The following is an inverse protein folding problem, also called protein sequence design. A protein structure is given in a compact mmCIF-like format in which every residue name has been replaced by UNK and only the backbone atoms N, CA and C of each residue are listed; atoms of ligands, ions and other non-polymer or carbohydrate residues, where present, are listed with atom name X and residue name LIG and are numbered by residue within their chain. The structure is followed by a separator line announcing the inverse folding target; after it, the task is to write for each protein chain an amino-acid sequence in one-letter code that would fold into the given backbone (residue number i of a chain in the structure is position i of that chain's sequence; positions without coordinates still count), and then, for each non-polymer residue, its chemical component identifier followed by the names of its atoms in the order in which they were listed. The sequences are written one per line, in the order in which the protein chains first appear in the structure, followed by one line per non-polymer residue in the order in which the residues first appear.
data_IF_171451938752
#
_entry.id   IF_171451938752
#
_cell.length_a   1.000
_cell.length_b   1.000
_cell.length_c   1.000
_cell.angle_alpha   90.00
_cell.angle_beta   90.00
_cell.angle_gamma   90.00
#
_symmetry.space_group_name_H-M   'P 1'
#
loop_
_entity.id
_entity.type
_entity.pdbx_description
1 polymer ?
#
# COMPACT_ATOMS: atom_id res chain seq x y z
N UNK A 1 -13.86 -3.53 -8.15
CA UNK A 1 -14.74 -3.38 -9.61
C UNK A 1 -15.06 -2.41 -9.95
N UNK A 2 -15.28 -1.51 -9.74
CA UNK A 2 -16.20 -0.23 -9.79
C UNK A 2 -15.29 0.91 -9.73
N UNK A 3 -13.65 0.90 -9.89
CA UNK A 3 -12.65 1.55 -9.45
C UNK A 3 -12.06 2.24 -10.99
N UNK A 4 -12.57 1.88 -11.60
CA UNK A 4 -12.01 1.80 -13.34
C UNK A 4 -13.40 2.74 -14.36
N UNK A 5 -13.00 2.70 -15.31
CA UNK A 5 -14.40 2.98 -16.88
C UNK A 5 -14.49 1.06 -16.84
N UNK A 6 -16.20 1.02 -17.26
CA UNK A 6 -17.09 -0.42 -17.11
C UNK A 6 -15.68 -0.99 -18.57
N UNK A 7 -15.26 -0.35 -19.54
CA UNK A 7 -14.65 -1.08 -20.55
C UNK A 7 -12.99 -0.85 -20.28
N UNK A 8 -12.30 -1.89 -20.03
CA UNK A 8 -11.25 -2.02 -19.05
C UNK A 8 -10.49 -3.19 -20.51
N UNK A 9 -9.62 -3.51 -21.00
CA UNK A 9 -8.84 -4.35 -21.55
C UNK A 9 -7.93 -4.97 -21.08
N UNK A 10 -7.68 -4.75 -19.78
CA UNK A 10 -7.21 -6.07 -18.73
C UNK A 10 -8.14 -6.44 -17.74
N UNK A 11 -8.01 -7.44 -16.98
CA UNK A 11 -8.59 -7.63 -15.66
C UNK A 11 -9.18 -7.37 -14.51
N UNK A 12 -10.09 -6.45 -14.56
CA UNK A 12 -9.77 -5.60 -13.28
C UNK A 12 -9.86 -6.05 -11.29
N UNK A 13 -9.35 -8.25 -12.14
CA UNK A 13 -9.19 -8.42 -10.60
C UNK A 13 -8.45 -9.71 -10.89
N UNK A 14 -7.51 -9.43 -10.25
CA UNK A 14 -6.11 -10.88 -10.84
C UNK A 14 -6.02 -10.97 -9.05
N UNK A 15 -6.19 -12.14 -8.68
CA UNK A 15 -5.75 -13.36 -7.94
C UNK A 15 -4.07 -13.01 -7.67
N UNK A 16 -3.47 -12.42 -6.67
CA UNK A 16 -1.86 -12.72 -6.50
C UNK A 16 -1.52 -13.85 -6.19
N UNK A 17 -1.06 -14.66 -7.34
CA UNK A 17 -0.14 -16.00 -6.99
C UNK A 17 1.73 -15.50 -6.81
N UNK A 18 1.45 -15.06 -7.97
CA UNK A 18 3.45 -14.51 -8.50
C UNK A 18 3.22 -12.79 -9.08
N UNK A 19 2.72 -11.91 -8.62
CA UNK A 19 2.99 -10.46 -9.19
C UNK A 19 4.05 -9.96 -10.05
N UNK A 20 5.17 -10.67 -9.75
CA UNK A 20 6.20 -10.27 -11.19
C UNK A 20 6.30 -11.45 -12.07
N UNK A 21 5.25 -12.33 -12.50
CA UNK A 21 5.08 -13.14 -13.14
C UNK A 21 3.93 -12.70 -14.13
N UNK A 22 2.91 -12.49 -13.38
CA UNK A 22 1.50 -11.93 -13.91
C UNK A 22 1.36 -10.54 -13.84
N UNK A 23 2.17 -9.92 -13.60
CA UNK A 23 2.09 -8.08 -14.38
C UNK A 23 3.50 -7.86 -14.73
N UNK A 24 3.48 -7.21 -16.09
CA UNK A 24 4.64 -7.04 -17.09
C UNK A 24 5.84 -5.99 -16.15
N UNK A 25 6.84 -5.76 -16.76
CA UNK A 25 7.47 -4.75 -15.98
C UNK A 25 6.94 -3.21 -17.31
N UNK A 26 6.96 -2.29 -16.40
CA UNK A 26 6.33 -0.51 -16.48
C UNK A 26 5.01 -0.79 -17.32
N UNK A 27 4.23 -1.44 -16.42
CA UNK A 27 2.79 -1.21 -16.43
C UNK A 27 2.08 -0.79 -14.62
N UNK A 28 1.85 0.48 -14.82
CA UNK A 28 1.31 0.52 -13.05
C UNK A 28 0.43 -0.34 -13.13
N UNK A 29 0.20 -0.62 -11.55
CA UNK A 29 -1.18 -1.49 -10.67
C UNK A 29 -0.85 -0.91 -9.38
N UNK A 30 -2.11 -1.28 -8.78
CA UNK A 30 -2.46 -1.44 -7.27
C UNK A 30 -2.17 -3.12 -7.26
N UNK A 31 -1.47 -2.93 -6.18
CA UNK A 31 -1.77 -4.44 -5.33
C UNK A 31 -2.27 -4.74 -3.63
N UNK A 32 -3.10 -5.57 -3.14
CA UNK A 32 -3.23 -5.26 -1.85
C UNK A 32 -3.00 -6.50 -1.40
N UNK A 33 -2.15 -7.21 -0.37
CA UNK A 33 -1.96 -8.58 0.35
C UNK A 33 -2.47 -8.58 1.99
N UNK A 34 -3.06 -9.50 1.94
CA UNK A 34 -3.92 -10.32 3.60
C UNK A 34 -2.77 -10.81 4.08
N UNK A 35 -1.92 -10.19 4.55
CA UNK A 35 -0.83 -10.98 5.89
C UNK A 35 0.06 -12.11 5.12
N UNK A 36 -0.16 -12.96 5.39
CA UNK A 36 0.29 -14.49 4.79
C UNK A 36 -0.70 -14.83 3.36
N UNK A 37 -1.88 -14.48 3.32
CA UNK A 37 -2.47 -14.25 2.63
C UNK A 37 -2.41 -13.94 1.31
N UNK A 38 -2.48 -14.58 -0.27
CA UNK A 38 -2.30 -14.05 -1.43
C UNK A 38 -3.44 -13.02 -1.19
N UNK A 39 -2.92 -11.91 -1.83
CA UNK A 39 -3.53 -10.67 -2.44
C UNK A 39 -4.46 -10.83 -3.31
N UNK A 40 -5.11 -9.42 -3.88
CA UNK A 40 -5.20 -8.98 -5.33
C UNK A 40 -4.61 -7.86 -5.59
N UNK A 41 -4.44 -8.13 -7.12
CA UNK A 41 -3.72 -6.98 -8.05
C UNK A 41 -5.09 -6.12 -9.26
N UNK A 42 -4.85 -5.33 -9.21
CA UNK A 42 -5.65 -4.82 -10.39
C UNK A 42 -4.44 -3.65 -11.05
N UNK A 43 -4.53 -3.90 -12.72
CA UNK A 43 -3.73 -3.26 -13.38
C UNK A 43 -4.44 -1.55 -13.73
N UNK A 44 -3.76 -0.39 -13.70
CA UNK A 44 -3.99 0.79 -13.97
C UNK A 44 -3.50 1.25 -15.63
N UNK A 45 -4.71 1.28 -15.90
CA UNK A 45 -4.83 1.36 -17.21
C UNK A 45 -4.61 3.14 -17.62
N UNK A 46 -5.69 4.04 -17.07
CA UNK A 46 -5.21 5.38 -16.82
C UNK A 46 -5.07 6.09 -15.38
N UNK A 47 -3.54 6.08 -15.69
CA UNK A 47 -3.17 7.24 -14.14
C UNK A 47 -3.47 8.47 -13.89
N UNK A 48 -4.16 9.11 -14.69
CA UNK A 48 -4.63 10.09 -14.69
C UNK A 48 -6.11 10.26 -14.13
N UNK A 49 -7.04 9.25 -14.52
CA UNK A 49 -8.60 9.24 -14.01
C UNK A 49 -8.21 8.52 -11.93
N UNK A 50 -7.14 7.66 -11.94
CA UNK A 50 -7.22 7.05 -11.20
C UNK A 50 -6.86 7.65 -10.07
N UNK A 51 -7.48 7.70 -8.79
CA UNK A 51 -7.73 8.67 -7.75
C UNK A 51 -6.63 7.73 -6.97
N UNK A 52 -5.10 8.97 -6.27
CA UNK A 52 -4.42 8.98 -5.35
C UNK A 52 -4.62 8.73 -4.11
N UNK A 53 -5.40 9.10 -3.57
CA UNK A 53 -6.55 8.81 -2.64
C UNK A 53 -7.10 7.29 -2.14
N UNK A 54 -7.53 6.69 -3.49
CA UNK A 54 -8.33 5.65 -3.51
C UNK A 54 -8.28 4.69 -2.26
N UNK A 55 -6.70 4.33 -2.22
CA UNK A 55 -6.77 3.01 -0.67
C UNK A 55 -6.82 3.78 0.60
N UNK A 56 -6.57 4.78 0.82
CA UNK A 56 -6.76 5.80 1.48
C UNK A 56 -8.33 6.00 1.49
N UNK A 57 -8.94 6.17 1.10
CA UNK A 57 -10.66 6.15 1.01
C UNK A 57 -11.07 4.43 1.37
N UNK A 58 -10.68 4.02 0.71
CA UNK A 58 -11.59 2.37 1.26
C UNK A 58 -10.98 2.00 3.04
N UNK A 59 -9.75 2.08 3.10
CA UNK A 59 -8.93 2.16 4.38
C UNK A 59 -9.83 2.36 5.26
N UNK A 60 -10.18 3.90 5.09
CA UNK A 60 -10.63 4.89 6.06
C UNK A 60 -12.47 4.40 6.28
N UNK A 61 -13.02 4.27 5.62
CA UNK A 61 -14.55 3.59 5.12
C UNK A 61 -14.58 2.52 5.83
N UNK A 62 -13.72 0.86 5.98
CA UNK A 62 -13.32 -0.28 6.54
C UNK A 62 -13.22 0.49 7.81
N UNK A 63 -12.60 1.65 8.17
CA UNK A 63 -12.56 1.68 10.12
C UNK A 63 -13.53 2.72 10.85
N UNK A 64 -14.33 3.10 9.70
CA UNK A 64 -15.32 4.13 10.20
C UNK A 64 -14.48 5.69 10.33
N UNK A 65 -13.74 6.13 9.86
CA UNK A 65 -12.79 6.96 10.05
C UNK A 65 -13.28 8.46 9.38
N UNK A 66 -12.92 9.71 10.12
CA UNK A 66 -13.83 10.95 9.79
C UNK A 66 -13.10 11.50 8.22
N UNK A 67 -13.35 12.16 7.41
CA UNK A 67 -13.30 12.36 6.32
C UNK A 67 -11.76 13.50 6.85
N UNK A 68 -11.32 13.80 7.52
CA UNK A 68 -10.08 15.01 7.92
C UNK A 68 -9.08 13.99 8.15
N UNK A 69 -9.31 13.07 8.38
CA UNK A 69 -7.74 11.87 8.51
C UNK A 69 -7.23 11.78 7.37
N UNK A 70 -7.92 11.58 6.16
CA UNK A 70 -7.32 10.91 4.73
C UNK A 70 -7.56 12.08 3.32
N UNK A 71 -8.63 12.85 3.56
CA UNK A 71 -8.76 13.95 2.51
C UNK A 71 -7.96 14.97 2.85
N UNK A 72 -7.76 15.38 4.18
CA UNK A 72 -7.46 16.72 4.39
C UNK A 72 -6.51 16.56 5.83
N UNK A 73 -5.24 15.50 5.45
CA UNK A 73 -4.26 15.11 6.74
C UNK A 73 -3.64 16.59 7.15
N UNK A 74 -3.87 16.84 8.82
CA UNK A 74 -2.92 17.81 9.14
C UNK A 74 -1.69 17.68 9.28
N UNK A 75 -0.64 18.81 8.26
CA UNK A 75 0.67 18.66 9.23
C UNK A 75 0.93 18.11 10.62
N UNK A 76 1.91 17.38 10.26
CA UNK A 76 2.18 16.97 11.87
C UNK A 76 3.46 17.77 12.18
N UNK A 77 3.90 18.27 13.07
CA UNK A 77 5.18 18.53 13.72
C UNK A 77 6.58 16.92 13.27
N UNK A 78 7.45 17.24 13.53
CA UNK A 78 8.62 16.94 13.06
C UNK A 78 8.78 16.26 14.46
N UNK A 79 8.68 16.58 15.84
CA UNK A 79 8.86 16.35 16.99
C UNK A 79 8.14 15.13 17.22
N UNK A 80 5.98 15.28 16.66
CA UNK A 80 5.66 14.22 17.13
C UNK A 80 5.80 13.13 15.97
N UNK A 81 6.12 13.59 14.48
CA UNK A 81 6.65 12.07 13.93
C UNK A 81 7.72 11.34 14.52
N UNK A 82 8.79 12.12 14.95
CA UNK A 82 9.66 11.88 15.92
C UNK A 82 9.35 10.48 17.29
N UNK A 83 8.40 11.26 17.91
CA UNK A 83 8.35 10.51 18.89
C UNK A 83 7.50 9.15 18.63
N UNK A 84 6.83 8.96 17.45
CA UNK A 84 5.65 7.86 16.74
C UNK A 84 7.22 6.99 15.88
N UNK A 85 7.75 7.34 15.44
CA UNK A 85 8.43 6.45 14.82
C UNK A 85 9.86 6.08 15.93
N UNK A 86 10.08 6.51 17.10
CA UNK A 86 10.98 6.24 17.94
C UNK A 86 9.82 5.21 18.99
N UNK A 87 8.62 5.13 19.19
CA UNK A 87 7.60 4.62 19.51
C UNK A 87 7.49 3.26 18.85
N UNK A 88 7.12 2.96 17.49
CA UNK A 88 7.31 2.02 16.39
C UNK A 88 8.53 1.00 15.99
N UNK A 89 9.74 1.96 16.55
CA UNK A 89 11.46 1.02 16.49
C UNK A 89 11.08 0.55 17.87
N UNK A 90 10.87 0.89 19.29
CA UNK A 90 10.96 0.02 20.19
C UNK A 90 9.95 -1.13 20.34
N UNK A 91 8.82 -1.03 19.93
CA UNK A 91 7.76 -2.05 19.41
C UNK A 91 8.50 -3.07 18.35
N UNK A 92 8.70 -2.82 17.33
CA UNK A 92 9.16 -3.40 16.43
C UNK A 92 10.96 -4.07 17.01
N UNK A 93 11.86 -4.06 17.81
CA UNK A 93 12.83 -4.46 18.42
C UNK A 93 13.04 -5.89 18.34
N UNK A 94 11.67 -6.36 19.07
CA UNK A 94 12.17 -8.04 18.94
C UNK A 94 11.86 -8.68 17.81
N UNK A 95 11.43 -8.26 17.07
CA UNK A 95 11.53 -8.72 15.54
C UNK A 95 12.28 -8.33 14.09
N UNK A 96 13.15 -7.55 14.71
CA UNK A 96 14.22 -6.94 13.68
C UNK A 96 15.37 -7.95 13.29
N UNK A 97 15.34 -8.61 12.34
CA UNK A 97 15.76 -9.46 11.79
C UNK A 97 17.53 -8.79 11.14
N UNK A 98 17.19 -7.30 10.59
CA UNK A 98 18.03 -6.78 10.34
C UNK A 98 19.26 -6.59 11.09
N UNK A 99 19.13 -6.90 11.87
CA UNK A 99 20.46 -6.90 13.02
C UNK A 99 21.48 -8.00 13.56
N UNK A 100 20.78 -8.83 12.17
CA UNK A 100 21.57 -10.07 12.37
C UNK A 100 22.38 -10.31 11.06
N UNK A 101 22.33 -9.23 9.98
CA UNK A 101 22.73 -9.45 8.95
C UNK A 101 24.57 -9.12 8.71
N UNK A 102 25.09 -9.89 8.41
CA UNK A 102 26.86 -9.41 8.61
C UNK A 102 26.84 -8.39 6.68
N UNK A 103 27.11 -7.17 7.12
CA UNK A 103 27.03 -6.52 5.85
C UNK A 103 28.77 -6.51 5.27
N UNK A 104 29.50 -7.41 5.88
CA UNK A 104 30.71 -7.20 5.84
C UNK A 104 31.67 -7.89 4.48
N UNK A 105 30.46 -8.76 3.85
CA UNK A 105 30.33 -10.10 2.94
C UNK A 105 30.42 -9.19 1.36
N UNK A 106 30.86 -8.09 1.10
CA UNK A 106 30.82 -7.47 0.06
C UNK A 106 32.44 -6.82 -0.81
#
# INVERSE_FOLDING_TARGET
LECEEEYADNKKLIEIKDLRRQIPKHFSYFAVDFGLSNGYAHVIERNESFPSSFVHEIIAGMMDLPPDKWRKKKLQSFKEVKAKCDSMKAAWEPYDWTKKINRDSR
#
